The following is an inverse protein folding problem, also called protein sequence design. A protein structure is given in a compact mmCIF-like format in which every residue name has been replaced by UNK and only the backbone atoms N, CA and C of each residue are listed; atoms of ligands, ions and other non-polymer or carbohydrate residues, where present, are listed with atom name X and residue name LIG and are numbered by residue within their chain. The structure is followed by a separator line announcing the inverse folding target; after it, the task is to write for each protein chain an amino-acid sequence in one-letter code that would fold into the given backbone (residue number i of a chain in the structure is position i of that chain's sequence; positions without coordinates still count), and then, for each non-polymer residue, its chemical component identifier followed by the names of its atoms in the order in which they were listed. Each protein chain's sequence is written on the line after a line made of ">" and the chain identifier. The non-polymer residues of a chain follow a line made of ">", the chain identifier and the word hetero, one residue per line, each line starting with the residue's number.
data_IF_190703511687
#
_entry.id   IF_190703511687
#
_cell.length_a   1.000
_cell.length_b   1.000
_cell.length_c   1.000
_cell.angle_alpha   90.00
_cell.angle_beta   90.00
_cell.angle_gamma   90.00
#
_symmetry.space_group_name_H-M   'P 1'
#
loop_
_entity.id
_entity.type
_entity.pdbx_description
1 polymer ?
#
# COMPACT_ATOMS: atom_id res chain seq x y z
N UNK A 1 -31.56 -44.32 13.18
CA UNK A 1 -31.15 -43.16 12.13
C UNK A 1 -30.73 -41.84 12.68
N UNK A 2 -29.16 -42.03 12.47
CA UNK A 2 -28.76 -40.56 12.96
C UNK A 2 -28.93 -39.53 11.38
N UNK A 3 -29.37 -38.70 12.20
CA UNK A 3 -30.03 -37.11 11.21
C UNK A 3 -29.15 -37.00 10.66
N UNK A 4 -27.95 -36.57 9.52
CA UNK A 4 -27.13 -36.18 9.03
C UNK A 4 -27.27 -34.16 8.90
N UNK A 5 -27.57 -34.04 10.17
CA UNK A 5 -27.73 -32.00 10.19
C UNK A 5 -26.94 -31.63 9.49
N UNK A 6 -25.52 -31.89 9.42
CA UNK A 6 -24.38 -30.78 8.42
C UNK A 6 -24.63 -30.59 6.93
N UNK A 7 -26.05 -30.48 6.62
CA UNK A 7 -25.91 -30.31 4.95
C UNK A 7 -27.03 -29.52 5.12
N UNK A 8 -27.59 -28.98 6.27
CA UNK A 8 -28.78 -28.23 5.87
C UNK A 8 -28.62 -26.59 7.11
N UNK A 9 -29.17 -25.47 6.58
CA UNK A 9 -29.25 -24.42 7.35
C UNK A 9 -29.93 -24.11 8.41
N UNK A 10 -29.01 -24.19 9.67
CA UNK A 10 -30.08 -23.95 10.86
C UNK A 10 -30.66 -22.90 11.62
N UNK A 11 -31.61 -22.55 12.01
CA UNK A 11 -32.02 -21.25 12.17
C UNK A 11 -31.82 -20.74 13.64
N UNK A 12 -31.13 -21.25 14.57
CA UNK A 12 -30.96 -21.12 15.78
C UNK A 12 -29.88 -19.69 15.87
N UNK A 13 -29.22 -19.56 15.17
CA UNK A 13 -28.09 -17.92 15.12
C UNK A 13 -28.19 -16.89 14.50
N UNK A 14 -29.45 -17.02 13.82
CA UNK A 14 -29.65 -15.16 13.11
C UNK A 14 -31.01 -15.27 12.52
N UNK A 15 -31.49 -14.47 12.33
CA UNK A 15 -32.94 -14.48 11.75
C UNK A 15 -32.54 -14.26 10.28
N UNK A 16 -32.86 -16.26 9.88
CA UNK A 16 -32.73 -16.43 8.70
C UNK A 16 -34.29 -16.81 8.05
N UNK A 17 -34.15 -15.82 6.50
CA UNK A 17 -35.38 -16.33 5.65
C UNK A 17 -35.74 -17.74 5.89
N UNK A 18 -36.79 -18.06 6.22
CA UNK A 18 -37.66 -19.08 6.06
C UNK A 18 -37.48 -19.85 4.63
N UNK A 19 -37.26 -19.00 4.12
CA UNK A 19 -36.89 -19.92 2.43
C UNK A 19 -35.46 -20.33 1.93
N UNK A 20 -34.86 -20.17 2.88
CA UNK A 20 -33.37 -20.70 2.84
C UNK A 20 -33.21 -21.89 4.03
N UNK A 21 -34.23 -22.06 4.66
CA UNK A 21 -33.91 -23.36 5.47
C UNK A 21 -34.27 -24.41 4.58
N UNK A 22 -33.38 -25.55 4.88
CA UNK A 22 -33.70 -26.72 4.02
C UNK A 22 -32.88 -26.61 2.67
N UNK A 23 -31.67 -25.84 2.51
CA UNK A 23 -31.11 -25.36 1.19
C UNK A 23 -29.91 -26.52 1.32
N UNK A 24 -29.33 -27.51 0.60
CA UNK A 24 -28.11 -28.04 0.82
C UNK A 24 -27.14 -27.21 0.63
N UNK A 25 -25.93 -27.13 1.36
CA UNK A 25 -24.98 -26.54 2.35
C UNK A 25 -23.40 -27.10 0.89
N UNK A 26 -23.00 -26.19 1.07
CA UNK A 26 -21.61 -26.11 0.08
C UNK A 26 -20.80 -27.12 0.93
N UNK A 27 -20.00 -28.43 0.36
CA UNK A 27 -19.35 -28.93 0.64
C UNK A 27 -18.14 -28.11 1.07
N UNK A 28 -16.81 -28.13 2.33
CA UNK A 28 -16.04 -27.30 2.21
C UNK A 28 -14.53 -27.71 1.45
N UNK A 29 -15.04 -28.45 0.58
CA UNK A 29 -13.93 -29.07 -0.99
C UNK A 29 -14.15 -28.42 -1.97
N UNK A 30 -15.81 -28.61 -2.21
CA UNK A 30 -16.11 -27.81 -3.34
C UNK A 30 -15.99 -25.99 -3.44
N UNK A 31 -16.14 -25.59 -1.76
CA UNK A 31 -15.40 -24.24 -1.76
C UNK A 31 -14.17 -24.13 -2.34
N UNK A 32 -13.82 -24.43 -1.66
CA UNK A 32 -11.94 -24.83 -2.06
C UNK A 32 -11.73 -24.67 -3.30
N UNK A 33 -12.48 -26.16 -3.94
CA UNK A 33 -11.85 -25.80 -5.59
C UNK A 33 -12.65 -24.40 -6.37
N UNK A 34 -13.42 -24.18 -6.11
CA UNK A 34 -14.05 -22.49 -6.60
C UNK A 34 -13.14 -21.77 -5.74
N UNK A 35 -12.77 -21.58 -5.08
CA UNK A 35 -11.86 -20.53 -4.67
C UNK A 35 -10.42 -20.24 -5.45
N UNK A 36 -10.00 -22.01 -5.62
CA UNK A 36 -8.68 -22.29 -6.12
C UNK A 36 -8.90 -21.63 -8.14
N UNK A 37 -10.10 -21.92 -8.37
CA UNK A 37 -10.63 -21.45 -9.83
C UNK A 37 -10.40 -20.21 -10.11
N UNK A 38 -10.86 -19.24 -8.82
CA UNK A 38 -11.26 -17.85 -9.12
C UNK A 38 -9.74 -17.49 -8.41
N UNK A 39 -8.89 -18.04 -7.75
CA UNK A 39 -7.27 -17.78 -7.65
C UNK A 39 -6.45 -17.29 -8.43
N UNK A 40 -6.59 -18.68 -9.53
CA UNK A 40 -5.73 -19.00 -10.72
C UNK A 40 -6.34 -17.98 -12.00
N UNK A 41 -7.38 -17.38 -12.21
CA UNK A 41 -8.67 -16.86 -12.76
C UNK A 41 -7.54 -15.49 -12.52
N UNK A 42 -7.86 -14.75 -11.03
CA UNK A 42 -7.59 -13.49 -10.48
C UNK A 42 -5.58 -13.55 -11.01
N UNK A 43 -4.64 -14.40 -10.59
CA UNK A 43 -3.20 -14.69 -11.20
C UNK A 43 -3.16 -14.46 -12.20
N UNK A 44 -3.51 -15.04 -12.92
CA UNK A 44 -3.53 -14.99 -15.13
C UNK A 44 -3.93 -13.20 -15.22
N UNK A 45 -4.90 -12.78 -14.33
CA UNK A 45 -5.47 -11.44 -14.73
C UNK A 45 -4.90 -10.26 -14.19
N UNK A 46 -4.07 -10.63 -13.18
CA UNK A 46 -3.06 -9.85 -12.48
C UNK A 46 -1.47 -9.39 -13.56
N UNK A 47 -1.61 -10.63 -13.95
CA UNK A 47 -0.04 -11.04 -14.86
C UNK A 47 -0.04 -10.70 -16.15
N UNK A 48 -1.51 -10.48 -16.67
CA UNK A 48 -1.95 -10.14 -17.88
C UNK A 48 -2.31 -8.53 -18.05
N UNK A 49 -1.97 -7.52 -16.76
CA UNK A 49 -2.16 -6.84 -16.39
C UNK A 49 -3.26 -5.93 -16.19
N UNK A 50 -3.65 -5.18 -15.04
CA UNK A 50 -4.86 -4.88 -14.40
C UNK A 50 -5.82 -3.93 -15.62
N UNK A 51 -5.52 -3.18 -16.84
CA UNK A 51 -6.56 -2.99 -17.87
C UNK A 51 -7.08 -3.99 -18.38
N UNK A 52 -6.60 -5.28 -18.40
CA UNK A 52 -7.52 -6.29 -19.00
C UNK A 52 -8.58 -6.54 -17.78
N UNK A 53 -9.18 -6.35 -17.00
CA UNK A 53 -9.80 -6.51 -16.21
C UNK A 53 -11.28 -5.64 -15.66
N UNK A 54 -11.11 -3.59 -16.75
CA UNK A 54 -11.60 -2.97 -16.86
C UNK A 54 -11.86 -2.90 -18.29
N UNK A 55 -11.11 -3.46 -19.47
CA UNK A 55 -11.31 -3.52 -20.65
C UNK A 55 -12.59 -5.01 -20.80
N UNK A 56 -12.01 -6.21 -20.04
CA UNK A 56 -13.64 -7.38 -20.15
C UNK A 56 -14.84 -6.32 -19.16
N UNK A 57 -14.91 -5.91 -18.04
CA UNK A 57 -16.05 -5.11 -17.43
C UNK A 57 -16.48 -4.29 -18.59
N UNK A 58 -16.00 -3.28 -19.04
CA UNK A 58 -16.36 -2.42 -20.06
C UNK A 58 -16.71 -3.07 -21.38
N UNK A 59 -16.19 -4.13 -21.86
CA UNK A 59 -16.99 -5.13 -23.11
C UNK A 59 -18.32 -5.43 -22.60
N UNK A 60 -18.30 -5.88 -20.92
CA UNK A 60 -19.45 -6.53 -20.59
C UNK A 60 -20.38 -5.81 -20.21
N UNK A 61 -20.12 -4.74 -19.77
CA UNK A 61 -21.18 -3.87 -19.95
C UNK A 61 -21.64 -2.98 -21.31
N UNK A 62 -21.16 -2.72 -21.98
CA UNK A 62 -21.33 -2.57 -23.50
C UNK A 62 -22.38 -3.84 -24.50
N UNK A 63 -22.26 -5.15 -23.87
CA UNK A 63 -22.63 -6.10 -24.18
C UNK A 63 -23.96 -6.50 -23.34
N UNK A 64 -24.34 -6.15 -22.40
CA UNK A 64 -25.48 -5.59 -21.78
C UNK A 64 -26.65 -4.74 -22.16
N UNK A 65 -26.09 -3.83 -22.47
CA UNK A 65 -26.26 -2.12 -22.98
C UNK A 65 -26.89 -2.67 -24.82
N UNK A 66 -25.99 -2.96 -25.63
CA UNK A 66 -26.51 -3.45 -26.87
C UNK A 66 -27.42 -4.41 -26.79
N UNK A 67 -27.06 -5.41 -26.11
CA UNK A 67 -28.44 -5.86 -24.87
C UNK A 67 -29.57 -5.54 -25.35
N UNK A 68 -30.38 -4.56 -24.43
CA UNK A 68 -31.43 -3.84 -24.15
C UNK A 68 -31.66 -2.66 -25.09
N UNK A 69 -31.13 -2.48 -26.34
CA UNK A 69 -31.08 -1.25 -27.09
C UNK A 69 -31.25 -2.54 -28.51
N UNK A 70 -31.19 -3.45 -28.57
CA UNK A 70 -31.49 -3.66 -29.59
C UNK A 70 -32.73 -4.49 -29.74
N UNK A 71 -33.99 -3.59 -29.78
CA UNK A 71 -35.59 -3.97 -29.99
C UNK A 71 -35.47 -4.34 -30.93
N UNK A 72 -36.56 -5.65 -30.87
CA UNK A 72 -37.39 -5.75 -32.11
C UNK A 72 -37.17 -5.84 -33.46
N UNK A 73 -35.59 -6.17 -34.13
CA UNK A 73 -35.99 -5.32 -35.94
C UNK A 73 -35.45 -6.81 -36.47
N UNK A 74 -36.63 -7.30 -37.19
CA UNK A 74 -36.75 -9.00 -37.50
C UNK A 74 -35.74 -9.46 -38.28
N UNK A 75 -35.30 -8.25 -39.10
CA UNK A 75 -34.21 -8.53 -40.50
C UNK A 75 -32.76 -8.95 -40.17
N UNK A 76 -32.26 -8.94 -38.96
CA UNK A 76 -31.39 -9.97 -38.58
C UNK A 76 -30.91 -11.30 -37.90
N UNK A 77 -30.88 -12.27 -38.91
CA UNK A 77 -30.90 -13.75 -38.01
C UNK A 77 -30.36 -13.49 -36.33
N UNK A 78 -30.94 -14.22 -35.16
CA UNK A 78 -30.78 -14.26 -34.46
C UNK A 78 -28.75 -14.55 -33.88
N UNK A 79 -28.33 -15.15 -34.88
CA UNK A 79 -26.96 -15.15 -34.99
C UNK A 79 -25.96 -13.79 -35.33
N UNK A 80 -26.73 -13.01 -36.18
CA UNK A 80 -26.00 -11.77 -36.62
C UNK A 80 -25.65 -10.94 -35.61
N UNK A 81 -27.44 -10.82 -34.93
CA UNK A 81 -26.97 -9.54 -33.61
C UNK A 81 -25.67 -10.46 -32.66
N UNK A 82 -25.59 -11.67 -32.42
CA UNK A 82 -24.78 -11.71 -31.76
C UNK A 82 -23.52 -11.67 -31.76
N UNK A 83 -22.96 -11.60 -33.12
CA UNK A 83 -22.24 -11.40 -33.74
C UNK A 83 -21.55 -9.93 -33.61
N UNK A 84 -22.79 -9.14 -34.01
CA UNK A 84 -22.37 -7.74 -33.55
C UNK A 84 -22.12 -7.30 -32.42
N UNK A 85 -22.92 -7.87 -31.45
CA UNK A 85 -22.27 -7.29 -29.64
C UNK A 85 -21.15 -7.86 -29.66
N UNK A 86 -21.03 -9.07 -29.98
CA UNK A 86 -18.76 -9.72 -29.82
C UNK A 86 -18.33 -8.64 -30.26
N UNK A 87 -18.57 -8.01 -31.79
CA UNK A 87 -17.54 -7.52 -32.24
C UNK A 87 -17.51 -5.93 -31.32
N UNK A 88 -18.50 -5.34 -31.65
CA UNK A 88 -18.79 -4.01 -30.42
C UNK A 88 -18.34 -4.18 -29.20
N UNK A 89 -18.45 -5.56 -28.06
CA UNK A 89 -17.62 -6.13 -27.10
C UNK A 89 -16.26 -5.83 -27.22
N UNK A 90 -15.57 -6.59 -28.35
CA UNK A 90 -13.90 -6.78 -28.72
C UNK A 90 -13.63 -5.44 -28.89
N UNK A 91 -14.34 -4.35 -29.62
CA UNK A 91 -13.87 -3.03 -29.81
C UNK A 91 -13.58 -2.34 -28.73
N UNK A 92 -14.76 -2.50 -28.21
CA UNK A 92 -14.42 -1.34 -26.69
C UNK A 92 -13.54 -2.06 -25.59
N UNK A 93 -13.07 -3.37 -25.68
CA UNK A 93 -12.25 -3.94 -24.97
C UNK A 93 -10.94 -3.47 -25.30
N UNK A 94 -10.24 -3.58 -26.58
CA UNK A 94 -9.39 -2.97 -27.26
C UNK A 94 -9.20 -1.58 -26.96
N UNK A 95 -10.18 -0.88 -27.39
CA UNK A 95 -9.58 0.73 -26.48
C UNK A 95 -10.11 1.27 -25.33
N UNK A 96 -10.75 0.66 -24.85
CA UNK A 96 -10.24 0.33 -23.10
C UNK A 96 -9.20 -0.21 -22.64
N UNK A 97 -8.33 -0.78 -22.95
CA UNK A 97 -6.37 -1.46 -22.95
C UNK A 97 -5.91 -0.10 -23.58
N UNK A 98 -6.06 0.18 -24.79
CA UNK A 98 -5.19 1.22 -25.20
C UNK A 98 -5.35 2.63 -24.17
N UNK A 99 -6.50 2.98 -23.73
CA UNK A 99 -6.68 4.43 -22.96
C UNK A 99 -6.01 3.57 -21.69
N UNK A 100 -6.16 2.70 -21.11
CA UNK A 100 -5.21 2.20 -20.02
C UNK A 100 -3.88 2.12 -19.73
N UNK A 101 -3.04 1.57 -21.04
CA UNK A 101 -1.98 1.75 -21.33
C UNK A 101 -1.72 2.73 -21.64
N UNK A 102 -1.91 3.87 -22.19
CA UNK A 102 -1.78 5.12 -22.15
C UNK A 102 -1.64 6.13 -21.04
N UNK A 103 -2.82 5.72 -19.90
CA UNK A 103 -2.97 6.80 -19.25
C UNK A 103 -1.94 5.90 -17.52
N UNK A 104 -1.44 4.66 -17.79
CA UNK A 104 -0.60 4.47 -16.66
C UNK A 104 0.64 5.06 -17.60
N UNK A 105 1.10 5.42 -18.79
CA UNK A 105 2.78 5.81 -18.98
C UNK A 105 2.66 6.64 -18.77
N UNK A 106 1.45 7.51 -18.58
CA UNK A 106 1.40 9.03 -18.54
C UNK A 106 1.70 8.98 -17.11
N UNK A 107 1.30 8.63 -16.06
CA UNK A 107 1.09 8.53 -14.62
C UNK A 107 2.70 8.64 -13.90
N UNK A 108 3.26 6.98 -14.86
CA UNK A 108 4.48 6.79 -14.45
C UNK A 108 5.69 8.01 -14.73
N UNK A 109 5.08 8.72 -15.83
CA UNK A 109 6.34 9.67 -16.12
C UNK A 109 5.99 11.02 -15.08
N UNK A 110 4.52 11.19 -14.54
CA UNK A 110 4.77 11.87 -13.56
C UNK A 110 5.34 11.40 -12.32
N UNK A 111 5.16 10.73 -11.85
CA UNK A 111 5.91 9.69 -10.55
C UNK A 111 7.37 10.22 -10.50
N UNK A 112 7.83 9.22 -11.54
CA UNK A 112 9.43 9.45 -11.95
C UNK A 112 9.66 11.06 -11.95
N UNK A 113 8.89 12.08 -12.77
CA UNK A 113 9.34 13.58 -12.22
C UNK A 113 9.21 13.84 -11.05
N UNK A 114 8.75 13.58 -10.47
CA UNK A 114 8.27 13.93 -8.86
C UNK A 114 9.08 13.28 -7.93
N UNK A 115 9.63 12.15 -7.83
CA UNK A 115 10.72 11.19 -7.80
C UNK A 115 12.20 12.08 -8.03
N UNK A 116 12.26 12.26 -9.19
CA UNK A 116 13.54 13.31 -9.65
C UNK A 116 13.36 14.44 -8.57
N UNK A 117 12.55 15.25 -8.56
CA UNK A 117 12.70 16.50 -7.95
C UNK A 117 12.54 16.27 -6.12
N UNK A 118 11.76 15.28 -5.89
CA UNK A 118 12.54 15.11 -4.16
C UNK A 118 13.77 14.65 -3.82
N UNK A 119 14.61 13.78 -4.81
CA UNK A 119 15.75 12.66 -4.42
C UNK A 119 16.83 14.38 -4.46
N UNK A 120 16.56 15.32 -5.36
CA UNK A 120 17.21 16.83 -5.26
C UNK A 120 17.21 17.26 -4.04
N UNK A 121 15.76 17.35 -2.91
CA UNK A 121 15.69 17.95 -1.98
C UNK A 121 15.96 17.40 -0.76
N UNK A 122 16.45 15.70 -0.87
CA UNK A 122 16.96 14.54 0.18
C UNK A 122 18.11 14.30 0.17
N UNK A 123 19.23 14.63 -1.34
CA UNK A 123 20.37 14.95 -0.62
C UNK A 123 20.75 16.33 -0.14
N UNK A 124 21.53 15.73 1.35
CA UNK A 124 22.41 16.65 1.95
C UNK A 124 22.84 17.88 1.53
N UNK A 125 22.58 18.93 2.28
CA UNK A 125 23.60 20.06 1.27
C UNK A 125 24.77 19.85 1.13
N UNK A 126 25.76 19.96 0.18
CA UNK A 126 26.95 19.41 -0.46
C UNK A 126 27.82 18.61 0.55
N UNK A 127 27.94 19.64 2.07
CA UNK A 127 29.15 19.64 2.30
C UNK A 127 28.66 18.66 3.83
N UNK A 128 27.68 18.14 4.40
CA UNK A 128 27.78 17.38 5.81
C UNK A 128 26.95 18.31 6.53
N UNK A 129 27.16 19.48 6.22
CA UNK A 129 26.79 20.82 6.97
C UNK A 129 25.01 20.85 7.11
N UNK A 130 24.00 20.54 8.65
CA UNK A 130 23.14 20.11 9.28
C UNK A 130 22.40 21.73 8.84
N UNK A 131 21.85 21.81 7.48
CA UNK A 131 20.97 23.23 7.12
C UNK A 131 19.52 22.36 7.38
N UNK A 132 18.69 24.34 8.07
CA UNK A 132 17.34 23.50 7.97
C UNK A 132 16.41 23.87 6.46
N UNK A 133 15.45 22.93 6.89
CA UNK A 133 14.67 22.72 5.71
C UNK A 133 14.41 23.87 4.23
N UNK A 134 14.14 25.13 5.13
CA UNK A 134 13.71 26.61 4.77
C UNK A 134 15.36 27.26 4.22
N UNK A 135 16.35 26.95 4.11
CA UNK A 135 17.65 27.59 4.52
C UNK A 135 17.92 26.35 3.35
N UNK A 136 18.06 25.27 3.25
CA UNK A 136 17.89 24.11 1.92
C UNK A 136 17.24 24.67 0.75
N UNK A 137 15.91 25.35 1.09
CA UNK A 137 14.67 25.71 -0.09
C UNK A 137 15.95 27.05 -0.56
N UNK A 138 16.36 27.50 0.45
CA UNK A 138 16.98 28.55 0.10
C UNK A 138 18.24 28.51 -0.87
N UNK A 139 19.01 27.59 -0.75
CA UNK A 139 20.09 27.28 -1.48
C UNK A 139 19.80 26.96 -2.89
N UNK A 140 18.78 25.68 -2.70
CA UNK A 140 17.90 25.09 -4.21
C UNK A 140 17.36 26.27 -5.19
N UNK A 141 16.81 26.82 -4.56
CA UNK A 141 16.61 28.25 -5.07
C UNK A 141 17.42 29.11 -6.13
N UNK A 142 18.34 29.70 -5.24
CA UNK A 142 19.47 30.08 -5.75
C UNK A 142 20.24 29.04 -6.48
N UNK A 143 20.64 28.31 -6.70
CA UNK A 143 21.54 26.89 -7.49
C UNK A 143 20.71 26.98 -8.75
N UNK A 144 19.06 26.60 -8.77
CA UNK A 144 18.02 26.51 -9.70
C UNK A 144 18.08 28.24 -10.75
N UNK A 145 17.90 29.15 -10.10
CA UNK A 145 17.79 30.11 -10.88
C UNK A 145 19.09 30.74 -11.86
N UNK A 146 18.53 30.85 -13.32
CA UNK A 146 19.20 30.91 -14.33
C UNK A 146 19.54 32.38 -14.77
N UNK A 147 18.64 33.57 -14.07
CA UNK A 147 18.78 34.69 -13.87
C UNK A 147 19.61 35.19 -12.89
N UNK A 148 20.74 35.74 -13.98
CA UNK A 148 21.65 36.14 -12.58
C UNK A 148 21.41 37.82 -11.51
N UNK A 149 20.24 38.31 -12.67
CA UNK A 149 19.63 39.52 -12.14
C UNK A 149 19.07 39.23 -10.63
N UNK A 150 18.39 38.21 -10.77
CA UNK A 150 17.20 37.64 -9.67
C UNK A 150 18.00 36.75 -8.66
N UNK A 151 19.16 35.86 -8.85
CA UNK A 151 20.49 35.32 -8.06
C UNK A 151 20.93 36.56 -7.70
N UNK A 152 20.87 37.63 -8.04
CA UNK A 152 21.95 38.37 -7.08
C UNK A 152 21.05 39.47 -6.49
N UNK A 153 19.43 39.24 -6.71
CA UNK A 153 18.74 39.58 -5.25
C UNK A 153 17.83 38.37 -4.38
N UNK A 154 18.51 37.00 -4.62
CA UNK A 154 17.98 35.96 -3.96
C UNK A 154 19.23 35.97 -2.66
N UNK A 155 20.83 36.02 -3.15
CA UNK A 155 22.01 35.29 -2.69
C UNK A 155 22.01 36.21 -1.57
N UNK A 156 21.38 37.39 -0.97
CA UNK A 156 22.24 38.22 0.01
C UNK A 156 21.29 37.32 1.30
N UNK A 157 20.10 36.58 0.43
CA UNK A 157 18.64 36.17 1.90
C UNK A 157 19.32 35.30 2.25
N UNK A 158 20.18 34.39 1.29
CA UNK A 158 19.95 32.68 1.10
C UNK A 158 21.48 32.85 2.39
N UNK A 159 22.64 33.93 2.02
CA UNK A 159 23.52 34.11 2.75
C UNK A 159 23.29 34.60 4.43
N UNK A 160 22.64 35.64 4.68
CA UNK A 160 22.15 35.78 5.74
C UNK A 160 21.29 34.59 6.42
N UNK A 161 20.61 33.77 5.86
CA UNK A 161 19.97 32.91 6.46
C UNK A 161 20.33 32.06 6.93
N UNK A 162 21.59 31.21 6.21
CA UNK A 162 22.91 30.42 6.23
C UNK A 162 24.06 31.22 7.91
N UNK A 163 24.30 32.18 7.39
CA UNK A 163 24.64 32.57 9.31
C UNK A 163 24.18 32.73 10.38
N UNK A 164 22.65 33.16 9.87
CA UNK A 164 22.14 33.17 11.51
C UNK A 164 21.65 31.51 11.49
N UNK A 165 22.09 30.87 11.02
CA UNK A 165 21.90 28.90 11.24
C UNK A 165 23.35 28.56 11.93
N UNK A 166 24.30 29.65 12.17
CA UNK A 166 26.16 29.58 12.43
C UNK A 166 26.74 28.47 11.78
N UNK A 167 26.56 28.58 10.30
CA UNK A 167 27.48 28.28 9.08
C UNK A 167 28.48 29.34 8.49
N UNK A 168 29.81 28.83 9.05
CA UNK A 168 30.60 29.53 8.78
C UNK A 168 30.75 29.83 7.38
N UNK A 169 31.47 31.49 6.90
CA UNK A 169 32.11 31.77 5.75
C UNK A 169 32.89 31.09 4.86
N UNK A 170 32.96 30.30 5.18
CA UNK A 170 34.12 28.98 4.54
C UNK A 170 33.36 28.16 4.22
N UNK A 171 32.56 27.74 5.10
CA UNK A 171 31.44 26.65 4.52
C UNK A 171 30.37 26.52 3.91
N UNK A 172 30.26 28.16 3.89
CA UNK A 172 28.79 28.72 2.55
C UNK A 172 29.68 28.94 0.99
N UNK A 173 31.54 29.44 1.28
CA UNK A 173 32.00 29.20 -0.20
C UNK A 173 32.15 27.88 -0.61
N UNK A 174 32.45 26.64 0.29
CA UNK A 174 32.12 25.44 -0.35
C UNK A 174 30.76 24.88 -0.72
N UNK A 175 29.64 25.22 -0.15
CA UNK A 175 28.22 24.82 -0.30
C UNK A 175 28.12 25.81 -1.93
N UNK A 176 28.24 26.67 -2.40
CA UNK A 176 28.02 27.18 -3.26
C UNK A 176 29.49 26.81 -4.25
N UNK A 177 30.31 26.72 -4.48
CA UNK A 177 30.96 26.54 -5.25
C UNK A 177 30.64 24.63 -5.55
N UNK A 178 30.57 23.71 -4.54
CA UNK A 178 29.74 22.48 -5.03
C UNK A 178 28.65 22.13 -6.15
N UNK A 179 28.17 23.29 -5.35
CA UNK A 179 26.28 23.51 -5.83
C UNK A 179 26.48 24.05 -7.62
N UNK A 180 28.07 24.53 -7.57
CA UNK A 180 28.04 24.76 -9.13
C UNK A 180 29.21 24.42 -10.01
N UNK A 181 29.99 22.70 -9.33
CA UNK A 181 30.75 21.72 -10.27
C UNK A 181 30.66 21.87 -11.99
N UNK A 182 29.63 21.66 -12.09
CA UNK A 182 29.67 21.92 -13.42
C UNK A 182 30.09 22.94 -14.60
N UNK A 183 30.19 23.99 -13.87
CA UNK A 183 30.60 25.61 -14.49
C UNK A 183 30.04 26.32 -14.90
N UNK A 184 28.01 26.19 -15.05
CA UNK A 184 27.83 26.41 -15.41
C UNK A 184 26.96 28.24 -15.31
N UNK A 185 27.61 28.56 -14.30
CA UNK A 185 26.81 30.01 -14.37
C UNK A 185 28.73 30.67 -12.72
N UNK A 186 29.08 30.89 -14.14
CA UNK A 186 30.75 31.75 -13.53
C UNK A 186 30.25 33.05 -13.02
N UNK A 187 29.49 33.50 -12.92
CA UNK A 187 28.99 34.69 -12.32
C UNK A 187 29.35 34.45 -10.96
N UNK A 188 28.31 33.30 -10.34
CA UNK A 188 28.48 32.37 -9.10
C UNK A 188 29.14 32.79 -7.77
N UNK A 189 30.34 32.38 -8.37
CA UNK A 189 31.43 32.38 -7.22
C UNK A 189 32.27 33.92 -7.11
N UNK A 190 32.06 35.11 -8.26
CA UNK A 190 32.14 36.29 -7.86
C UNK A 190 31.18 36.88 -6.83
N UNK A 191 29.81 36.88 -7.41
CA UNK A 191 28.76 37.07 -6.61
C UNK A 191 28.71 36.12 -4.46
N UNK A 192 29.55 35.27 -4.79
CA UNK A 192 30.13 34.74 -2.95
C UNK A 192 30.10 35.76 -2.27
N UNK A 193 31.33 35.67 -3.17
CA UNK A 193 32.93 36.42 -3.06
C UNK A 193 32.67 38.21 -2.78
N UNK A 194 31.86 38.45 -3.04
CA UNK A 194 31.50 39.78 -2.78
C UNK A 194 30.59 40.17 -1.67
N UNK A 195 30.28 38.89 -1.52
CA UNK A 195 29.43 39.01 0.15
C UNK A 195 30.30 38.58 1.48
N UNK A 196 31.25 37.86 1.47
CA UNK A 196 32.20 37.27 2.34
C UNK A 196 33.25 38.05 2.56
N UNK A 197 33.56 38.41 3.91
CA UNK A 197 34.84 38.97 4.04
C UNK A 197 36.42 38.13 4.31
N UNK A 198 37.58 38.08 3.82
CA UNK A 198 38.56 37.15 3.91
C UNK A 198 39.40 37.22 5.64
N UNK A 199 40.16 36.70 5.56
CA UNK A 199 40.63 36.04 6.63
C UNK A 199 41.56 36.55 7.63
N UNK A 200 42.29 36.77 8.80
CA UNK A 200 43.17 37.08 9.19
C UNK A 200 43.76 36.58 10.70
N UNK A 201 45.06 36.12 10.66
CA UNK A 201 45.75 35.43 11.98
C UNK A 201 46.72 35.88 12.29
N UNK A 202 47.53 36.24 13.59
CA UNK A 202 49.05 36.20 13.84
C UNK A 202 49.53 35.12 14.96
N UNK A 203 50.82 34.58 15.00
CA UNK A 203 51.35 32.92 15.46
C UNK A 203 52.51 33.56 16.12
N UNK A 204 52.60 33.16 17.20
CA UNK A 204 53.94 32.92 18.13
C UNK A 204 54.32 31.24 17.38
N UNK A 205 55.85 30.94 17.37
CA UNK A 205 56.62 30.11 17.15
C UNK A 205 56.85 29.52 18.13
N UNK A 206 57.17 28.14 17.71
CA UNK A 206 57.56 26.95 18.90
C UNK A 206 59.41 27.45 19.70
N UNK A 207 59.96 27.81 18.34
CA UNK A 207 61.44 28.06 18.54
C UNK A 207 61.56 29.18 19.58
N UNK A 208 61.15 30.43 19.35
CA UNK A 208 61.23 31.49 20.47
C UNK A 208 60.79 30.92 21.81
N UNK A 209 59.93 29.91 21.80
CA UNK A 209 59.30 29.53 23.38
C UNK A 209 60.46 28.84 24.04
N UNK A 210 60.91 27.82 23.17
CA UNK A 210 62.61 26.60 23.49
C UNK A 210 63.64 27.52 23.91
N UNK A 211 63.99 28.52 23.22
CA UNK A 211 64.84 29.52 23.43
C UNK A 211 64.80 30.33 24.87
N UNK A 212 63.30 31.19 25.08
CA UNK A 212 63.32 31.44 26.17
C UNK A 212 63.25 30.34 27.33
N UNK A 213 62.76 29.19 27.29
CA UNK A 213 63.05 28.22 28.08
C UNK A 213 64.43 28.16 28.82
N UNK A 214 65.18 27.85 27.58
CA UNK A 214 66.62 27.34 27.63
C UNK A 214 67.88 28.55 28.69
N UNK A 215 67.06 29.79 28.26
CA UNK A 215 67.97 31.56 28.87
C UNK A 215 67.56 31.13 30.37
N UNK A 216 66.40 30.47 30.60
CA UNK A 216 66.03 30.96 31.82
C UNK A 216 66.41 29.47 33.30
N UNK A 217 66.84 28.38 31.87
CA UNK A 217 67.85 27.32 32.64
C UNK A 217 69.11 27.62 32.73
N UNK A 218 69.90 28.41 31.74
CA UNK A 218 71.07 29.08 32.09
C UNK A 218 70.88 29.75 33.29
N UNK A 219 70.41 31.08 33.44
CA UNK A 219 70.28 31.61 34.18
C UNK A 219 70.12 31.28 35.94
N UNK A 220 69.69 30.09 36.15
CA UNK A 220 69.26 29.84 37.41
C UNK A 220 67.81 30.11 37.38
N UNK A 221 66.93 31.08 36.99
CA UNK A 221 65.80 31.45 37.12
C UNK A 221 64.37 30.31 37.59
N UNK A 222 64.80 30.04 38.22
CA UNK A 222 63.69 28.43 39.36
C UNK A 222 62.08 29.31 38.42
N UNK A 223 62.05 30.46 38.75
CA UNK A 223 60.33 31.12 39.02
C UNK A 223 60.10 30.99 37.33
N UNK A 224 61.08 31.58 36.08
CA UNK A 224 61.28 31.37 34.94
C UNK A 224 60.47 29.75 34.11
N UNK A 225 61.18 29.58 34.38
CA UNK A 225 61.23 27.79 34.31
C UNK A 225 60.39 27.20 34.80
N UNK A 226 59.72 27.53 35.61
CA UNK A 226 58.11 27.07 36.36
C UNK A 226 57.14 27.50 35.45
N UNK A 227 57.12 28.71 35.20
CA UNK A 227 56.25 29.47 33.95
C UNK A 227 56.08 29.22 32.88
N UNK A 228 57.07 29.02 31.96
CA UNK A 228 57.45 28.59 30.74
C UNK A 228 57.45 27.17 30.42
N UNK A 229 57.68 26.16 31.32
CA UNK A 229 57.73 24.88 31.05
C UNK A 229 56.33 24.13 30.89
N UNK A 230 54.88 24.35 31.12
CA UNK A 230 54.10 23.79 30.56
C UNK A 230 53.22 24.48 29.01
N UNK A 231 54.08 25.90 29.40
CA UNK A 231 53.54 26.28 27.90
C UNK A 231 54.70 26.02 26.91
N UNK A 232 55.98 25.32 26.97
CA UNK A 232 56.56 24.66 25.90
C UNK A 232 56.31 23.19 26.03
N UNK A 233 55.73 22.54 27.28
CA UNK A 233 55.24 21.17 27.03
C UNK A 233 53.81 20.96 26.45
N UNK A 234 52.75 22.13 26.33
CA UNK A 234 51.77 21.83 25.77
C UNK A 234 51.42 22.14 24.18
N UNK A 235 52.75 23.15 23.88
CA UNK A 235 53.11 22.78 22.41
C UNK A 235 53.73 21.90 21.33
N UNK A 236 54.87 21.43 22.32
CA UNK A 236 55.17 20.33 21.71
C UNK A 236 54.48 18.75 21.87
N UNK A 237 53.43 18.66 22.77
CA UNK A 237 52.62 17.69 23.09
C UNK A 237 51.31 18.16 22.08
N UNK A 238 51.10 19.05 21.09
CA UNK A 238 50.23 19.86 20.90
C UNK A 238 49.72 19.06 19.82
N UNK A 239 50.93 18.63 18.72
CA UNK A 239 50.55 17.88 17.71
C UNK A 239 50.40 16.07 17.99
N UNK A 240 51.72 15.69 18.51
CA UNK A 240 50.80 14.43 19.14
C UNK A 240 49.68 14.08 19.56
N UNK A 241 48.99 15.10 20.43
CA UNK A 241 47.32 15.30 20.85
C UNK A 241 46.49 15.46 19.81
N UNK A 242 46.80 15.88 19.14
CA UNK A 242 46.43 16.68 17.56
C UNK A 242 45.81 14.99 16.96
N UNK A 243 47.10 14.63 16.83
CA UNK A 243 47.15 12.95 16.09
C UNK A 243 46.24 11.68 16.97
N UNK A 244 46.29 11.80 18.33
CA UNK A 244 46.02 10.75 19.05
C UNK A 244 44.05 10.86 18.89
N UNK A 245 43.82 12.58 18.60
CA UNK A 245 42.30 12.39 19.07
C UNK A 245 41.75 12.69 17.82
N UNK A 246 42.21 13.03 16.74
CA UNK A 246 42.46 12.37 15.23
C UNK A 246 41.99 11.05 15.08
N UNK A 247 42.75 10.36 15.36
CA UNK A 247 42.66 8.35 15.85
C UNK A 247 41.36 7.86 16.45
N UNK A 248 41.47 8.50 17.15
CA UNK A 248 40.22 8.68 17.83
C UNK A 248 38.78 8.59 17.72
N UNK A 249 39.02 9.96 17.35
CA UNK A 249 38.02 10.26 16.56
C UNK A 249 37.06 9.83 15.10
N UNK A 250 38.37 9.28 14.23
CA UNK A 250 37.96 8.03 13.35
C UNK A 250 37.63 6.98 13.50
N UNK A 251 37.82 6.49 15.31
CA UNK A 251 37.43 4.62 15.14
C UNK A 251 35.89 4.95 15.70
N UNK A 252 35.68 5.94 16.50
CA UNK A 252 33.99 6.34 16.56
C UNK A 252 33.43 6.80 15.84
N UNK A 253 33.92 7.22 14.52
CA UNK A 253 32.90 7.41 13.73
C UNK A 253 32.81 5.83 12.68
N UNK A 254 33.89 5.14 12.30
CA UNK A 254 33.45 3.93 11.81
C UNK A 254 32.65 2.80 12.86
N UNK A 255 33.29 2.84 14.29
CA UNK A 255 31.80 2.49 15.08
C UNK A 255 30.35 2.36 14.94
N UNK A 256 30.40 4.22 14.92
CA UNK A 256 28.66 4.66 14.64
C UNK A 256 28.51 4.25 12.71
N UNK A 257 29.21 4.10 12.09
CA UNK A 257 29.10 3.82 10.44
C UNK A 257 28.60 2.38 10.90
N UNK A 258 29.66 1.49 11.57
CA UNK A 258 29.24 -0.02 10.83
C UNK A 258 28.11 -0.36 12.07
N UNK A 259 27.72 0.55 13.25
CA UNK A 259 26.75 0.58 14.00
C UNK A 259 25.35 0.74 12.55
N UNK A 260 25.13 1.72 12.39
CA UNK A 260 24.19 2.20 11.45
C UNK A 260 23.84 1.30 10.03
N UNK A 261 25.08 0.24 9.49
CA UNK A 261 24.70 -0.36 8.83
C UNK A 261 24.23 -1.57 9.01
N UNK A 262 24.78 -2.06 10.58
CA UNK A 262 24.40 -3.52 10.75
C UNK A 262 22.76 -3.44 11.02
N UNK A 263 22.11 -1.82 11.92
CA UNK A 263 21.23 -1.15 12.06
C UNK A 263 19.94 -1.30 10.78
N UNK A 264 20.46 -0.80 9.73
CA UNK A 264 20.01 -0.52 8.27
C UNK A 264 19.84 -1.83 7.90
N UNK A 265 20.51 -2.42 7.40
CA UNK A 265 20.53 -4.49 7.12
C UNK A 265 19.92 -4.94 8.30
N UNK A 266 19.29 -4.97 9.39
CA UNK A 266 18.27 -5.73 10.14
C UNK A 266 17.27 -5.13 9.67
N UNK A 267 17.16 -3.73 10.12
CA UNK A 267 15.67 -2.90 9.72
C UNK A 267 15.02 -3.25 8.16
N UNK A 268 15.93 -3.46 7.31
CA UNK A 268 15.87 -3.61 5.94
C UNK A 268 14.95 -5.25 5.84
N UNK A 269 15.94 -6.11 6.53
CA UNK A 269 15.52 -7.26 6.07
C UNK A 269 14.00 -8.08 6.48
N UNK A 270 12.95 -7.40 7.55
CA UNK A 270 12.06 -7.73 7.82
C UNK A 270 11.12 -6.74 7.32
N UNK A 271 11.38 -5.41 7.12
CA UNK A 271 10.36 -4.42 6.85
C UNK A 271 10.00 -4.29 5.46
N UNK A 272 11.73 -4.67 4.72
CA UNK A 272 11.14 -5.41 3.04
C UNK A 272 10.59 -6.66 2.85
N UNK A 273 10.55 -7.40 3.47
CA UNK A 273 9.66 -8.37 3.20
C UNK A 273 8.46 -8.54 3.67
N UNK A 274 8.12 -7.45 4.75
CA UNK A 274 6.69 -6.73 4.44
C UNK A 274 6.13 -6.15 3.95
N UNK A 275 6.61 -5.13 3.39
CA UNK A 275 6.58 -3.87 2.59
C UNK A 275 6.87 -4.51 1.26
N UNK A 276 7.81 -5.28 0.69
CA UNK A 276 7.60 -6.10 -0.96
C UNK A 276 6.61 -7.06 -1.00
N UNK A 277 6.16 -7.73 0.29
CA UNK A 277 4.91 -8.90 0.32
C UNK A 277 3.44 -8.11 -0.33
N UNK A 278 3.39 -6.96 0.97
CA UNK A 278 2.59 -5.75 0.70
C UNK A 278 2.39 -5.41 -0.74
N UNK A 279 3.47 -5.12 -1.22
CA UNK A 279 3.98 -3.74 -2.68
C UNK A 279 3.59 -5.28 -3.40
N UNK A 280 3.70 -6.23 -3.89
CA UNK A 280 3.51 -7.83 -4.60
C UNK A 280 1.87 -7.90 -4.47
N UNK A 281 1.35 -8.34 -3.11
CA UNK A 281 -0.46 -8.10 -2.20
C UNK A 281 -0.98 -6.68 -3.03
N UNK A 282 -0.25 -5.68 -3.30
CA UNK A 282 -1.31 -4.93 -2.83
C UNK A 282 -2.11 -4.11 -4.23
N UNK A 283 -1.90 -4.30 -5.52
CA UNK A 283 -1.73 -4.13 -6.74
C UNK A 283 -2.89 -5.43 -6.79
N UNK A 284 -2.33 -6.83 -7.02
CA UNK A 284 -3.11 -8.03 -7.13
C UNK A 284 -4.28 -7.92 -6.31
N UNK A 285 -4.29 -7.47 -5.01
CA UNK A 285 -5.60 -7.79 -3.97
C UNK A 285 -6.25 -6.87 -4.42
N UNK A 286 -6.10 -5.49 -4.87
CA UNK A 286 -6.84 -5.04 -5.24
C UNK A 286 -7.99 -5.39 -6.34
N UNK A 287 -6.82 -5.37 -7.29
CA UNK A 287 -7.75 -6.41 -8.79
C UNK A 287 -8.42 -7.39 -8.17
N UNK A 288 -7.91 -8.23 -7.50
CA UNK A 288 -9.04 -9.81 -6.71
C UNK A 288 -10.29 -9.44 -6.00
N UNK A 289 -10.30 -8.07 -5.38
CA UNK A 289 -11.60 -7.50 -4.94
C UNK A 289 -12.41 -6.95 -5.76
N UNK A 290 -11.87 -6.51 -6.89
CA UNK A 290 -12.44 -6.09 -8.26
C UNK A 290 -13.39 -7.14 -9.16
N UNK A 291 -12.68 -8.42 -8.93
CA UNK A 291 -12.73 -9.04 -9.83
C UNK A 291 -14.12 -9.70 -8.50
N UNK A 292 -13.68 -10.08 -7.80
CA UNK A 292 -14.78 -10.73 -6.35
C UNK A 292 -15.89 -10.09 -6.78
N UNK A 293 -15.81 -8.83 -6.51
CA UNK A 293 -17.14 -8.02 -5.98
C UNK A 293 -17.60 -7.75 -7.22
N UNK A 294 -17.27 -7.25 -8.34
CA UNK A 294 -17.86 -7.19 -9.35
C UNK A 294 -18.38 -8.54 -9.95
N UNK A 295 -18.22 -9.78 -9.95
CA UNK A 295 -18.96 -11.35 -10.24
C UNK A 295 -19.80 -11.33 -9.41
N UNK A 296 -19.80 -11.15 -8.20
CA UNK A 296 -20.68 -11.65 -7.10
C UNK A 296 -21.57 -11.08 -6.98
N UNK A 297 -21.80 -9.44 -6.79
CA UNK A 297 -22.71 -8.88 -7.28
C UNK A 297 -23.62 -8.60 -9.09
N UNK A 298 -22.31 -9.13 -9.67
CA UNK A 298 -23.39 -8.95 -11.21
C UNK A 298 -23.78 -10.34 -11.40
N UNK A 299 -23.16 -11.41 -10.73
CA UNK A 299 -23.43 -12.94 -10.95
C UNK A 299 -24.66 -13.15 -9.53
N UNK A 300 -25.49 -12.55 -8.93
CA UNK A 300 -25.88 -12.96 -8.01
C UNK A 300 -25.73 -13.81 -7.20
N UNK A 301 -24.19 -13.93 -6.29
CA UNK A 301 -23.58 -14.52 -5.33
C UNK A 301 -22.34 -15.18 -5.84
N UNK A 302 -22.06 -15.64 -7.67
CA UNK A 302 -21.27 -16.23 -7.77
C UNK A 302 -20.07 -15.30 -8.66
N UNK A 303 -19.36 -16.58 -8.69
CA UNK A 303 -18.08 -15.92 -9.56
C UNK A 303 -17.56 -17.10 -10.62
N UNK A 304 -16.72 -16.69 -11.44
CA UNK A 304 -16.68 -17.97 -12.63
C UNK A 304 -16.08 -20.00 -11.67
N UNK A 305 -15.64 -19.45 -10.84
CA UNK A 305 -15.27 -20.74 -9.81
C UNK A 305 -16.75 -21.44 -9.22
N UNK A 306 -17.20 -20.58 -8.74
CA UNK A 306 -18.23 -20.97 -7.88
C UNK A 306 -19.72 -21.71 -8.44
N UNK A 307 -19.57 -20.58 -10.00
CA UNK A 307 -20.39 -21.21 -11.01
C UNK A 307 -20.24 -22.72 -11.72
N UNK A 308 -18.80 -22.91 -12.14
CA UNK A 308 -18.53 -23.82 -12.28
C UNK A 308 -18.44 -25.41 -11.65
N UNK A 309 -18.08 -24.85 -10.39
CA UNK A 309 -18.85 -26.04 -8.79
C UNK A 309 -20.65 -26.04 -8.60
N UNK A 310 -21.57 -25.31 -8.95
CA UNK A 310 -22.38 -25.20 -8.40
C UNK A 310 -22.86 -24.14 -7.47
N UNK A 311 -22.49 -23.80 -6.87
CA UNK A 311 -22.65 -23.19 -5.50
C UNK A 311 -22.60 -21.47 -5.57
N UNK A 312 -24.10 -21.07 -5.38
CA UNK A 312 -23.81 -19.52 -4.98
C UNK A 312 -23.61 -18.99 -3.68
N UNK A 313 -23.58 -17.98 -3.27
CA UNK A 313 -23.42 -17.02 -2.15
C UNK A 313 -24.72 -16.47 -1.68
N UNK A 314 -25.66 -16.60 -0.81
CA UNK A 314 -27.09 -15.78 -0.55
C UNK A 314 -26.68 -15.35 0.58
N UNK A 315 -27.75 -14.08 0.75
CA UNK A 315 -27.46 -13.49 2.37
C UNK A 315 -29.16 -13.94 3.08
N UNK A 316 -28.36 -14.13 4.34
CA UNK A 316 -29.27 -14.58 5.11
C UNK A 316 -30.49 -14.29 5.19
N UNK A 317 -30.68 -12.97 5.22
CA UNK A 317 -31.99 -12.15 5.26
C UNK A 317 -32.93 -12.48 3.42
N UNK A 318 -31.99 -13.12 2.90
CA UNK A 318 -32.91 -13.43 1.48
C UNK A 318 -32.65 -12.29 0.54
N UNK A 319 -31.68 -11.41 0.53
CA UNK A 319 -31.90 -9.77 -0.28
C UNK A 319 -30.50 -10.54 -1.49
N UNK A 320 -30.64 -9.72 -2.48
CA UNK A 320 -30.10 -10.31 -3.44
C UNK A 320 -28.61 -9.48 -3.23
N UNK A 321 -27.28 -10.42 -3.67
CA UNK A 321 -26.24 -10.06 -3.64
C UNK A 321 -25.86 -8.26 -4.15
N UNK A 322 -25.57 -7.54 -3.31
CA UNK A 322 -25.47 -5.78 -4.06
C UNK A 322 -23.79 -5.46 -4.41
N UNK A 323 -23.26 -4.45 -4.50
CA UNK A 323 -21.68 -4.46 -4.67
C UNK A 323 -21.15 -3.78 -3.23
N UNK A 324 -22.04 -3.66 -3.00
CA UNK A 324 -21.38 -2.71 -1.53
C UNK A 324 -21.14 -3.82 -0.33
N UNK A 325 -22.15 -5.14 -0.56
CA UNK A 325 -22.16 -6.31 0.70
C UNK A 325 -21.41 -6.74 0.23
N UNK A 326 -20.94 -7.23 -1.59
CA UNK A 326 -19.76 -7.90 -2.02
C UNK A 326 -18.22 -7.67 -2.01
N UNK A 327 -18.17 -6.28 -1.58
CA UNK A 327 -16.94 -5.47 -1.32
C UNK A 327 -17.06 -5.68 0.10
N UNK A 328 -17.74 -5.40 0.97
CA UNK A 328 -17.51 -5.77 2.47
C UNK A 328 -17.17 -7.09 2.82
N UNK A 329 -17.86 -8.05 1.99
CA UNK A 329 -17.70 -9.78 1.87
C UNK A 329 -16.40 -9.93 1.13
N UNK A 330 -15.37 -9.27 0.11
CA UNK A 330 -14.25 -9.50 0.36
C UNK A 330 -13.08 -8.84 1.14
N UNK A 331 -13.48 -8.42 1.62
CA UNK A 331 -12.71 -7.44 2.90
C UNK A 331 -12.86 -8.14 3.73
N UNK A 332 -13.27 -8.83 4.32
CA UNK A 332 -13.76 -10.78 5.16
C UNK A 332 -12.69 -11.77 4.46
N UNK A 333 -12.17 -11.93 3.36
CA UNK A 333 -11.10 -12.44 2.95
C UNK A 333 -9.63 -12.08 3.83
N UNK A 334 -9.48 -10.99 3.76
CA UNK A 334 -7.98 -10.42 4.41
C UNK A 334 -8.30 -10.66 5.89
N UNK A 335 -9.19 -10.90 6.41
CA UNK A 335 -9.38 -11.08 8.03
C UNK A 335 -9.08 -12.78 8.31
N UNK A 336 -9.74 -13.42 7.06
CA UNK A 336 -9.17 -14.60 7.05
C UNK A 336 -7.99 -15.41 7.35
N UNK A 337 -7.06 -14.31 5.96
CA UNK A 337 -6.10 -13.98 6.26
C UNK A 337 -5.07 -13.65 7.36
N UNK A 338 -5.12 -13.19 8.09
CA UNK A 338 -4.81 -12.49 9.37
C UNK A 338 -4.60 -13.22 10.25
N UNK A 339 -6.24 -14.10 10.38
CA UNK A 339 -6.13 -15.27 11.34
C UNK A 339 -5.37 -16.57 10.95
N UNK A 340 -4.31 -16.71 9.75
CA UNK A 340 -3.83 -17.84 9.76
C UNK A 340 -4.64 -18.67 8.63
N UNK A 341 -5.30 -18.34 7.85
CA UNK A 341 -6.11 -19.35 7.23
C UNK A 341 -7.29 -20.25 8.44
N UNK A 342 -7.49 -19.85 10.10
CA UNK A 342 -8.18 -20.57 10.26
C UNK A 342 -9.38 -19.87 10.36
N UNK A 343 -9.85 -18.33 9.96
CA UNK A 343 -10.99 -18.58 9.83
C UNK A 343 -11.51 -18.71 8.01
N UNK A 344 -10.76 -19.55 7.22
CA UNK A 344 -11.50 -19.93 6.56
C UNK A 344 -11.84 -21.70 7.02
N UNK A 345 -10.96 -21.92 7.61
CA UNK A 345 -10.65 -23.69 8.01
C UNK A 345 -12.11 -23.30 9.10
N UNK A 346 -12.63 -22.60 9.88
CA UNK A 346 -14.33 -22.96 10.51
C UNK A 346 -15.02 -23.49 9.79
N UNK A 347 -15.04 -23.93 8.09
CA UNK A 347 -15.90 -24.20 7.57
C UNK A 347 -16.41 -25.35 7.78
N UNK A 348 -15.37 -26.35 8.16
CA UNK A 348 -15.08 -28.00 8.76
C UNK A 348 -16.26 -28.02 10.36
N UNK A 349 -15.95 -26.87 10.99
CA UNK A 349 -16.81 -27.64 12.01
C UNK A 349 -18.00 -26.41 12.84
N UNK A 350 -18.16 -25.31 11.67
CA UNK A 350 -19.30 -24.41 12.00
C UNK A 350 -20.73 -25.48 11.20
N UNK A 351 -21.64 -25.01 11.92
CA UNK A 351 -23.06 -25.95 12.06
C UNK A 351 -23.19 -25.37 10.54
N UNK A 352 -23.68 -24.13 10.04
CA UNK A 352 -23.89 -23.74 8.87
C UNK A 352 -22.96 -23.77 7.81
N UNK A 353 -21.88 -23.98 8.47
CA UNK A 353 -20.81 -24.14 7.38
C UNK A 353 -20.02 -23.05 7.03
N UNK A 354 -20.29 -21.66 7.44
CA UNK A 354 -19.98 -20.24 7.20
C UNK A 354 -18.67 -19.96 7.76
N UNK A 355 -17.69 -19.50 6.52
CA UNK A 355 -16.40 -18.74 6.84
C UNK A 355 -16.14 -17.67 7.79
N UNK A 356 -15.15 -16.79 8.38
CA UNK A 356 -15.21 -15.92 9.17
C UNK A 356 -16.47 -14.35 8.03
N UNK A 357 -15.61 -14.54 6.97
CA UNK A 357 -16.07 -13.35 5.80
C UNK A 357 -17.88 -13.81 5.75
N UNK A 358 -18.14 -14.86 5.61
CA UNK A 358 -19.79 -15.15 5.56
C UNK A 358 -20.31 -14.84 7.00
N UNK A 359 -19.92 -15.11 8.26
CA UNK A 359 -20.64 -14.14 9.53
C UNK A 359 -20.28 -13.14 9.81
N UNK A 360 -19.04 -12.32 9.44
CA UNK A 360 -19.49 -11.23 9.14
C UNK A 360 -20.33 -10.30 8.09
N UNK A 361 -20.71 -10.79 7.05
CA UNK A 361 -21.41 -10.14 6.52
C UNK A 361 -22.94 -11.28 6.27
N UNK A 362 -22.92 -11.95 7.40
CA UNK A 362 -24.51 -13.06 7.42
C UNK A 362 -25.15 -13.16 6.08
N UNK A 363 -24.07 -13.92 5.44
CA UNK A 363 -23.83 -14.66 4.52
C UNK A 363 -23.45 -16.34 4.49
N UNK A 364 -24.60 -17.34 3.39
CA UNK A 364 -24.18 -18.51 3.66
C UNK A 364 -24.23 -19.48 2.20
N UNK A 365 -23.58 -19.97 1.71
CA UNK A 365 -23.27 -20.39 0.39
C UNK A 365 -23.22 -21.63 0.17
N UNK A 366 -24.62 -21.87 -0.76
CA UNK A 366 -25.10 -22.94 -0.77
C UNK A 366 -25.14 -23.52 -2.44
N UNK A 367 -25.77 -24.77 -2.87
CA UNK A 367 -25.59 -25.51 -4.09
C UNK A 367 -26.92 -24.93 -4.82
N UNK A 368 -26.47 -24.58 -5.84
CA UNK A 368 -27.16 -24.12 -6.91
C UNK A 368 -27.68 -25.00 -7.75
N UNK A 369 -29.18 -25.78 -7.59
CA UNK A 369 -29.97 -26.93 -8.01
C UNK A 369 -30.05 -26.53 -9.10
N UNK A 370 -29.40 -26.82 -10.40
CA UNK A 370 -30.18 -27.08 -11.65
C UNK A 370 -31.49 -27.55 -11.58
N UNK A 371 -32.17 -26.66 -12.61
CA UNK A 371 -34.03 -26.77 -12.19
C UNK A 371 -34.15 -28.60 -12.44
N UNK A 372 -33.40 -29.18 -12.67
CA UNK A 372 -33.54 -30.74 -13.13
C UNK A 372 -33.49 -31.34 -11.59
N UNK A 373 -32.58 -31.40 -10.17
CA UNK A 373 -32.44 -31.86 -9.56
C UNK A 373 -33.01 -31.79 -8.24
N UNK A 374 -34.26 -30.97 -8.23
CA UNK A 374 -35.13 -31.11 -7.29
C UNK A 374 -35.59 -32.65 -6.72
N UNK A 375 -35.20 -33.26 -5.77
CA UNK A 375 -36.32 -34.14 -4.95
C UNK A 375 -37.65 -33.78 -5.02
N UNK A 376 -38.47 -34.82 -5.63
CA UNK A 376 -39.80 -34.27 -5.85
C UNK A 376 -40.36 -34.11 -4.92
N UNK A 377 -40.90 -32.84 -4.43
CA UNK A 377 -42.07 -32.52 -3.15
C UNK A 377 -42.23 -33.81 -2.37
N UNK A 378 -41.59 -34.37 -1.61
CA UNK A 378 -42.55 -34.83 -0.56
C UNK A 378 -43.59 -34.68 -0.28
N UNK A 379 -44.72 -35.21 -0.08
CA UNK A 379 -46.11 -34.51 0.20
C UNK A 379 -45.77 -34.18 1.69
N UNK A 380 -45.97 -32.55 2.10
CA UNK A 380 -45.43 -32.27 3.17
C UNK A 380 -46.97 -32.65 3.87
N UNK A 381 -46.93 -33.28 4.79
CA UNK A 381 -47.97 -33.43 5.89
C UNK A 381 -48.47 -32.08 6.30
N UNK A 382 -49.50 -32.07 6.14
CA UNK A 382 -50.13 -30.57 6.72
C UNK A 382 -49.57 -30.26 7.95
N UNK A 383 -49.14 -29.11 7.94
CA UNK A 383 -48.70 -28.74 9.66
C UNK A 383 -49.83 -28.52 10.52
N UNK A 384 -48.96 -29.72 11.66
CA UNK A 384 -50.18 -29.74 12.74
C UNK A 384 -50.83 -28.81 13.80
N UNK A 385 -50.71 -27.70 13.02
CA UNK A 385 -51.43 -26.58 13.63
C UNK A 385 -52.68 -26.15 12.68
N UNK A 386 -53.08 -26.97 11.32
CA UNK A 386 -54.71 -26.83 11.03
C UNK A 386 -55.26 -28.33 11.03
N UNK A 387 -54.88 -29.18 11.55
CA UNK A 387 -55.38 -30.40 11.96
C UNK A 387 -56.00 -30.48 13.22
N UNK A 388 -55.29 -29.77 14.19
CA UNK A 388 -55.99 -29.28 15.69
C UNK A 388 -57.48 -28.63 15.24
N UNK A 389 -57.08 -27.24 14.23
CA UNK A 389 -57.79 -26.14 14.36
C UNK A 389 -58.98 -27.04 13.26
N UNK A 390 -58.85 -27.95 12.23
CA UNK A 390 -59.67 -28.88 11.64
C UNK A 390 -60.74 -29.82 12.40
N UNK A 391 -59.99 -30.18 13.63
CA UNK A 391 -61.20 -30.88 13.91
C UNK A 391 -62.06 -30.51 15.01
N UNK A 392 -61.37 -28.67 15.74
CA UNK A 392 -62.01 -28.35 16.73
C UNK A 392 -63.33 -27.96 15.67
N UNK A 393 -63.36 -27.06 14.71
CA UNK A 393 -64.60 -27.02 14.20
C UNK A 393 -65.95 -27.91 13.91
N UNK A 394 -65.05 -29.30 13.56
CA UNK A 394 -65.96 -30.29 13.21
C UNK A 394 -66.76 -31.06 14.58
N UNK A 395 -66.20 -30.78 15.75
CA UNK A 395 -67.31 -31.30 16.91
C UNK A 395 -67.86 -30.32 17.81
N UNK A 396 -67.91 -29.12 17.30
CA UNK A 396 -69.37 -28.13 17.56
C UNK A 396 -70.30 -27.86 16.31
N UNK A 397 -70.17 -28.06 15.55
CA UNK A 397 -71.56 -28.64 14.77
C UNK A 397 -72.39 -29.74 14.88
N UNK A 398 -72.22 -30.67 15.70
CA UNK A 398 -72.70 -31.83 16.09
C UNK A 398 -73.59 -31.45 17.50
N UNK A 399 -73.15 -30.59 18.07
CA UNK A 399 -73.77 -30.10 19.66
C UNK A 399 -74.62 -29.29 19.31
N UNK A 400 -75.46 -29.22 18.42
CA UNK A 400 -76.90 -27.61 18.75
C UNK A 400 -78.36 -28.79 18.76
N UNK A 401 -78.67 -28.93 20.16
CA UNK A 401 -79.84 -29.82 20.27
C UNK A 401 -81.16 -28.33 19.96
N UNK A 402 -82.16 -29.15 18.71
CA UNK A 402 -83.38 -28.08 18.53
C UNK A 402 -84.05 -28.36 20.07
N UNK A 403 -84.60 -26.98 20.25
CA UNK A 403 -85.99 -26.80 19.96
C UNK A 403 -85.89 -25.40 19.41
#
# INVERSE_FOLDING_TARGET
>A
MRSNSSYVINPDAFSVNPALVGLPLARPARRLTAMLIDLTAVSLLVHAGGGVLLGLAAAYVAFRFAGRLAGKREWMGRGMGLTFRALGGLFLFLLALNLWNRGRDFAKGMLDGAADATLVSASAGPSGVPVKGRQAMGIARLLMEDDEAEARRLAPEVIRGLRASGVKDEEIRGIVAEGNEDGDKPWLAALVDSLLPAPRKAVLRVDSLAAAYAAAVQAGDTAAVKALGPALGSRLAADSLRELRAEQSSLHRQLGETRKELEQAQNRGIVSRITGFLDEMGIGFGWSGLYFTAFVALWNGQTPGKRMMGIRVLRLNGQPMNFWTSFERFGGYAAGLVTGLLGFAQVYWDKNRMMIHDKIIETVVVRDRRAGDAPAPSPAAPPAHQEASALSWRTYESRTPRP
#
